data_IF_844342676523
#
_entry.id   IF_844342676523
#
_cell.length_a   1.000
_cell.length_b   1.000
_cell.length_c   1.000
_cell.angle_alpha   90.00
_cell.angle_beta   90.00
_cell.angle_gamma   90.00
#
_symmetry.space_group_name_H-M   'P 1'
#
loop_
_entity.id
_entity.type
_entity.pdbx_description
1 polymer ?
#
# COMPACT_ATOMS: atom_id res chain seq x y z
N UNK A 1 -6.05 -15.42 -4.18
CA UNK A 1 -4.78 -14.66 -5.31
C UNK A 1 -3.60 -14.68 -4.88
N UNK A 2 -2.40 -15.50 -5.92
CA UNK A 2 -0.89 -15.80 -5.33
C UNK A 2 -0.80 -14.46 -5.82
N UNK A 3 0.44 -14.21 -5.40
CA UNK A 3 1.34 -13.24 -5.85
C UNK A 3 2.85 -14.06 -5.71
N UNK A 4 3.84 -13.41 -6.72
CA UNK A 4 5.32 -13.71 -6.67
C UNK A 4 6.04 -13.14 -6.41
N UNK A 5 6.62 -13.94 -4.97
CA UNK A 5 7.91 -13.35 -4.47
C UNK A 5 9.17 -13.47 -5.62
N UNK A 6 9.88 -12.20 -5.93
CA UNK A 6 11.28 -12.64 -6.45
C UNK A 6 12.41 -12.96 -5.28
N UNK A 7 13.01 -13.86 -5.55
CA UNK A 7 14.04 -15.02 -4.52
C UNK A 7 15.03 -13.45 -3.98
N UNK A 8 15.30 -12.87 -4.67
CA UNK A 8 16.11 -11.66 -4.31
C UNK A 8 15.65 -10.63 -3.21
N UNK A 9 14.12 -10.70 -2.94
CA UNK A 9 13.57 -9.89 -2.05
C UNK A 9 13.70 -10.60 -0.88
N UNK A 10 13.59 -9.94 0.52
CA UNK A 10 13.31 -10.29 2.01
C UNK A 10 11.94 -11.08 1.47
N UNK A 11 12.08 -12.30 2.43
CA UNK A 11 11.06 -12.89 2.50
C UNK A 11 9.71 -12.84 3.38
N UNK A 12 10.56 -11.69 4.53
CA UNK A 12 9.52 -11.68 6.02
C UNK A 12 9.10 -10.24 5.43
N UNK A 13 9.33 -9.23 4.81
CA UNK A 13 9.39 -8.17 4.26
C UNK A 13 8.26 -7.84 3.07
N UNK A 14 8.87 -9.19 2.65
CA UNK A 14 7.69 -9.23 1.10
C UNK A 14 6.14 -9.31 2.11
N UNK A 15 5.98 -10.41 2.73
CA UNK A 15 4.89 -11.26 3.49
C UNK A 15 4.03 -10.30 4.35
N UNK A 16 4.92 -9.17 4.72
CA UNK A 16 4.41 -8.34 5.55
C UNK A 16 3.89 -7.45 4.53
N UNK A 17 4.53 -6.92 4.10
CA UNK A 17 4.05 -5.91 2.72
C UNK A 17 2.76 -6.52 2.49
N UNK A 18 2.72 -7.73 1.89
CA UNK A 18 1.45 -8.61 0.93
C UNK A 18 0.35 -9.20 1.87
N UNK A 19 0.27 -8.82 3.25
CA UNK A 19 -0.25 -9.14 4.56
C UNK A 19 -0.66 -7.69 4.73
N UNK A 20 0.19 -6.17 4.80
CA UNK A 20 -0.55 -5.18 4.90
C UNK A 20 -1.92 -4.74 3.61
N UNK A 21 -1.26 -5.12 2.38
CA UNK A 21 -2.34 -4.90 1.22
C UNK A 21 -3.86 -5.65 1.49
N UNK A 22 -3.39 -7.10 1.74
CA UNK A 22 -4.41 -7.58 2.04
C UNK A 22 -5.36 -7.61 3.12
N UNK A 23 -4.56 -7.11 4.48
CA UNK A 23 -5.40 -5.97 5.50
C UNK A 23 -6.19 -4.79 4.87
N UNK A 24 -5.21 -4.23 3.96
CA UNK A 24 -6.01 -2.58 3.62
C UNK A 24 -7.16 -3.06 2.60
N UNK A 25 -6.96 -4.10 1.69
CA UNK A 25 -8.13 -4.69 0.63
C UNK A 25 -9.45 -5.09 1.79
N UNK A 26 -9.44 -5.53 2.68
CA UNK A 26 -10.35 -6.01 3.38
C UNK A 26 -10.85 -4.87 4.31
N UNK A 27 -10.51 -4.32 4.91
CA UNK A 27 -10.70 -2.69 5.39
C UNK A 27 -11.54 -1.57 4.42
N UNK A 28 -11.55 -2.02 3.13
CA UNK A 28 -12.70 -1.54 2.28
C UNK A 28 -14.04 -1.74 2.50
N UNK A 29 -15.35 -0.80 2.08
CA UNK A 29 -16.35 -1.58 1.84
C UNK A 29 -16.49 -1.69 0.12
N UNK A 30 -17.40 -2.32 -0.17
CA UNK A 30 -17.75 -2.85 -1.66
C UNK A 30 -18.05 -1.43 -2.00
N UNK A 31 -18.75 -0.19 -2.07
CA UNK A 31 -18.99 1.21 -2.34
C UNK A 31 -17.99 1.78 -2.26
N UNK A 32 -16.88 1.77 -1.35
CA UNK A 32 -15.33 2.60 -1.41
C UNK A 32 -14.73 1.97 -2.50
N UNK A 33 -14.84 0.39 -2.80
CA UNK A 33 -13.63 0.36 -3.41
C UNK A 33 -14.36 0.50 -5.07
N UNK A 34 -15.80 0.79 -5.44
CA UNK A 34 -16.01 1.19 -6.79
C UNK A 34 -15.30 1.98 -6.63
N UNK A 35 -15.67 2.88 -5.50
CA UNK A 35 -15.49 4.63 -5.90
C UNK A 35 -13.75 4.60 -6.49
N UNK A 36 -12.99 4.46 -5.23
CA UNK A 36 -11.57 4.55 -5.58
C UNK A 36 -11.00 3.29 -6.92
N UNK A 37 -11.37 2.52 -7.01
CA UNK A 37 -11.19 1.84 -8.56
C UNK A 37 -11.58 2.99 -9.88
N UNK A 38 -13.00 2.91 -9.63
CA UNK A 38 -13.65 4.38 -10.73
C UNK A 38 -12.60 5.39 -11.02
N UNK A 39 -11.80 5.95 -9.69
CA UNK A 39 -11.23 7.22 -9.71
C UNK A 39 -9.80 6.94 -10.21
N UNK A 40 -9.19 5.54 -9.69
CA UNK A 40 -7.86 5.14 -10.98
C UNK A 40 -7.78 4.75 -11.95
N UNK A 41 -9.29 4.43 -12.08
CA UNK A 41 -9.31 4.35 -13.82
C UNK A 41 -9.23 5.23 -14.48
N UNK A 42 -10.05 6.46 -13.94
CA UNK A 42 -10.14 7.68 -14.66
C UNK A 42 -8.88 8.72 -14.74
N UNK A 43 -8.72 8.85 -13.46
CA UNK A 43 -7.29 9.61 -13.33
C UNK A 43 -6.15 9.60 -13.23
N UNK A 44 -6.18 7.95 -12.88
CA UNK A 44 -4.57 7.18 -12.51
C UNK A 44 -4.14 6.95 -11.13
N UNK A 45 -2.97 7.50 -10.40
CA UNK A 45 -3.15 7.85 -8.99
C UNK A 45 -3.25 9.34 -8.73
N UNK A 46 -4.00 9.29 -7.57
CA UNK A 46 -4.16 10.33 -7.17
C UNK A 46 -2.75 11.38 -6.72
N UNK A 47 -2.70 12.85 -6.96
CA UNK A 47 -2.02 13.68 -6.90
C UNK A 47 -1.66 14.09 -5.37
N UNK A 48 -3.18 13.92 -4.33
CA UNK A 48 -2.95 13.97 -3.02
C UNK A 48 -2.47 13.09 -2.43
N UNK A 49 -2.10 11.75 -2.49
CA UNK A 49 -1.31 11.05 -2.76
C UNK A 49 0.30 11.55 -2.29
N UNK A 50 0.80 12.22 -3.30
CA UNK A 50 1.81 12.46 -3.30
C UNK A 50 2.26 13.30 -1.93
N UNK A 51 1.30 14.00 -1.52
CA UNK A 51 1.56 14.92 -0.28
C UNK A 51 1.53 13.55 1.23
N UNK A 52 0.57 13.06 0.97
CA UNK A 52 0.75 12.15 2.06
C UNK A 52 1.91 10.95 2.13
N UNK A 53 2.27 10.79 0.79
CA UNK A 53 3.66 10.10 0.39
C UNK A 53 5.01 10.79 1.51
N UNK A 54 4.87 12.31 1.19
CA UNK A 54 5.87 13.30 1.22
C UNK A 54 5.95 13.31 2.98
N UNK A 55 4.75 13.44 3.40
CA UNK A 55 4.45 13.85 4.81
C UNK A 55 4.71 12.28 5.70
N UNK A 56 4.69 11.14 5.54
CA UNK A 56 4.97 9.93 5.72
C UNK A 56 6.80 9.76 5.74
N UNK A 57 7.28 10.11 4.56
CA UNK A 57 8.61 10.05 4.46
C UNK A 57 9.14 11.46 5.20
N UNK A 58 8.99 11.76 5.52
CA UNK A 58 9.85 13.43 6.56
C UNK A 58 9.39 12.81 8.05
N UNK A 59 8.62 12.33 7.91
CA UNK A 59 8.39 11.80 9.84
C UNK A 59 9.21 10.64 9.96
N UNK A 60 9.36 9.77 8.96
CA UNK A 60 10.32 8.36 9.20
C UNK A 60 11.60 9.04 8.96
N UNK A 61 12.17 9.96 8.63
CA UNK A 61 13.35 10.48 8.18
C UNK A 61 13.81 11.05 9.81
N UNK A 62 12.56 12.16 10.14
CA UNK A 62 12.83 11.93 11.89
C UNK A 62 13.17 11.30 12.84
N UNK A 63 12.33 10.29 12.45
CA UNK A 63 12.21 9.19 13.63
C UNK A 63 13.58 8.29 13.66
N UNK A 64 13.92 8.01 12.32
CA UNK A 64 14.94 7.44 12.05
C UNK A 64 16.57 8.20 12.35
N UNK A 65 16.42 9.44 12.13
CA UNK A 65 17.41 9.86 13.15
C UNK A 65 17.38 10.31 13.96
N UNK A 66 16.34 10.30 15.08
CA UNK A 66 16.39 10.44 16.44
C UNK A 66 16.53 8.82 17.11
N UNK A 67 16.58 7.82 16.09
CA UNK A 67 16.92 6.50 16.35
C UNK A 67 18.47 6.50 16.76
N UNK A 68 19.07 6.68 15.53
CA UNK A 68 20.05 6.29 15.35
C UNK A 68 21.17 7.51 16.45
N UNK A 69 20.35 8.44 16.95
CA UNK A 69 21.62 9.53 17.58
C UNK A 69 21.20 8.71 19.16
N UNK A 70 19.98 7.77 19.67
CA UNK A 70 20.14 7.07 20.76
C UNK A 70 20.69 5.85 20.94
N UNK A 71 21.60 5.62 19.64
CA UNK A 71 22.63 4.35 19.31
C UNK A 71 23.88 5.18 19.38
N UNK A 72 24.09 6.21 19.31
CA UNK A 72 25.09 7.00 19.81
C UNK A 72 25.93 7.85 19.02
N UNK A 73 25.29 7.99 17.29
CA UNK A 73 25.56 8.45 16.43
C UNK A 73 25.32 9.80 16.51
N UNK A 74 26.74 10.75 16.15
CA UNK A 74 26.58 12.25 15.92
C UNK A 74 25.51 12.63 15.03
N UNK A 75 24.71 13.81 15.59
CA UNK A 75 23.34 14.32 14.22
C UNK A 75 24.33 14.00 12.77
N UNK A 76 24.87 14.56 12.39
CA UNK A 76 25.84 14.35 10.91
C UNK A 76 25.62 12.91 10.69
N UNK A 77 26.48 12.09 11.35
CA UNK A 77 26.38 10.73 11.01
C UNK A 77 25.03 9.80 10.92
N UNK A 78 24.13 10.58 11.66
CA UNK A 78 22.64 9.71 11.78
C UNK A 78 21.70 10.21 10.66
N UNK A 79 21.78 11.90 10.41
CA UNK A 79 21.36 12.19 9.01
C UNK A 79 21.77 11.93 8.24
N UNK A 80 22.84 11.32 7.78
CA UNK A 80 23.60 10.78 7.13
C UNK A 80 22.98 9.18 6.10
N UNK A 81 23.06 8.60 7.01
CA UNK A 81 22.71 7.38 7.69
C UNK A 81 20.89 7.29 7.31
N UNK A 82 20.37 7.79 8.33
CA UNK A 82 18.82 8.12 7.94
C UNK A 82 18.06 8.50 6.43
N UNK A 83 19.16 8.96 5.72
CA UNK A 83 18.81 9.75 4.33
C UNK A 83 19.05 8.36 3.50
N UNK A 84 19.86 7.78 3.56
CA UNK A 84 20.76 6.55 3.16
C UNK A 84 19.77 5.43 2.89
N UNK A 85 18.98 5.28 4.63
CA UNK A 85 17.96 3.96 4.56
C UNK A 85 16.91 4.87 3.93
N UNK A 86 16.37 5.55 3.87
CA UNK A 86 15.20 6.43 3.30
C UNK A 86 14.84 5.93 2.03
N UNK A 87 16.20 6.34 1.35
CA UNK A 87 16.38 5.82 -0.29
C UNK A 87 15.90 4.49 -0.29
N UNK A 88 16.35 3.54 -0.06
CA UNK A 88 15.79 2.16 0.18
C UNK A 88 14.59 1.85 0.32
N UNK A 89 13.26 3.10 1.02
CA UNK A 89 12.13 2.63 1.74
C UNK A 89 11.14 2.98 0.23
N UNK A 90 10.16 2.90 0.75
CA UNK A 90 9.05 3.64 -0.32
C UNK A 90 7.71 3.65 0.74
N UNK A 91 6.57 4.74 0.97
CA UNK A 91 5.56 4.90 1.46
C UNK A 91 4.39 4.00 0.97
N UNK A 92 4.22 3.47 1.51
CA UNK A 92 3.06 2.49 1.40
C UNK A 92 2.00 2.54 1.74
N UNK A 93 0.84 2.44 0.39
CA UNK A 93 -0.41 2.21 0.11
C UNK A 93 -0.64 1.04 0.72
N UNK A 94 -1.16 0.81 1.69
CA UNK A 94 -2.31 -0.50 1.77
C UNK A 94 -4.07 -0.32 2.20
N UNK A 95 -4.11 -1.34 1.00
CA UNK A 95 -3.69 -1.57 -0.19
C UNK A 95 -3.24 -0.38 -1.01
N UNK A 96 -2.54 -0.76 -2.47
CA UNK A 96 -1.91 0.18 -3.26
C UNK A 96 -3.35 0.79 -4.21
N UNK A 97 -3.01 1.86 -4.79
CA UNK A 97 -4.51 2.80 -5.33
C UNK A 97 -4.61 1.98 -6.91
N UNK A 98 -3.85 1.06 -7.23
CA UNK A 98 -3.87 -0.08 -8.47
C UNK A 98 -5.33 -1.10 -7.94
N UNK A 99 -4.87 -1.08 -6.51
CA UNK A 99 -6.07 -2.30 -6.55
C UNK A 99 -7.54 -1.43 -5.35
N UNK A 100 -7.49 -0.05 -5.25
CA UNK A 100 -8.75 0.70 -5.02
C UNK A 100 -8.32 1.13 -3.33
N UNK A 101 -7.18 1.49 -2.91
CA UNK A 101 -6.82 2.27 -2.21
C UNK A 101 -6.58 3.55 -2.00
N UNK A 102 -6.95 3.86 -0.29
CA UNK A 102 -7.32 5.49 -0.41
C UNK A 102 -5.74 5.99 -0.49
N UNK A 103 -5.67 6.86 -1.56
CA UNK A 103 -4.90 7.68 -1.80
C UNK A 103 -4.03 8.64 -0.57
N UNK A 104 -4.56 9.32 0.51
CA UNK A 104 -4.32 9.35 1.59
C UNK A 104 -3.76 9.11 2.86
N UNK A 105 -4.10 7.86 2.59
CA UNK A 105 -3.46 6.68 4.22
C UNK A 105 -2.66 6.16 3.35
N UNK A 106 -1.58 5.91 4.22
CA UNK A 106 -0.18 5.63 4.24
C UNK A 106 0.07 4.80 5.67
N UNK A 107 0.01 3.37 4.92
CA UNK A 107 0.18 2.53 6.20
C UNK A 107 1.65 2.23 6.82
N UNK A 108 2.36 2.93 6.40
CA UNK A 108 4.11 3.25 6.62
C UNK A 108 5.30 3.13 6.18
N UNK A 109 6.41 2.78 6.15
CA UNK A 109 7.14 2.65 5.05
C UNK A 109 7.64 1.22 4.85
N UNK A 110 8.08 0.63 3.71
CA UNK A 110 8.46 -1.19 3.64
C UNK A 110 9.61 -0.54 2.84
N UNK A 111 10.58 -1.94 2.26
CA UNK A 111 11.34 -2.05 1.41
C UNK A 111 10.53 -1.15 -0.46
N UNK A 112 11.43 -0.34 -1.20
CA UNK A 112 10.83 -0.02 -2.22
C UNK A 112 10.53 -0.95 -3.44
N UNK A 113 11.48 -1.70 -3.14
CA UNK A 113 11.70 -2.93 -4.80
C UNK A 113 10.51 -4.17 -4.27
N UNK A 114 10.07 -4.00 -3.18
CA UNK A 114 9.06 -5.14 -2.40
C UNK A 114 7.57 -4.60 -3.42
N UNK A 115 7.65 -3.75 -2.43
CA UNK A 115 6.59 -2.62 -2.99
C UNK A 115 6.39 -2.35 -4.65
N UNK A 116 7.32 -2.20 -5.13
CA UNK A 116 7.11 -2.04 -6.48
C UNK A 116 6.76 -3.54 -7.30
N UNK A 117 7.11 -4.08 -6.79
CA UNK A 117 7.12 -5.91 -7.53
C UNK A 117 5.85 -5.93 -7.13
N UNK A 118 5.32 -5.64 -5.59
CA UNK A 118 3.47 -6.28 -5.64
C UNK A 118 2.79 -5.59 -6.30
N UNK A 119 2.97 -3.43 -6.29
CA UNK A 119 2.28 -3.03 -7.41
C UNK A 119 2.21 -3.20 -8.84
N UNK A 120 3.29 -3.93 -9.04
CA UNK A 120 3.27 -4.34 -10.39
C UNK A 120 2.44 -5.24 -10.96
N UNK A 121 2.40 -6.55 -9.98
CA UNK A 121 1.59 -7.41 -10.03
C UNK A 121 0.57 -6.99 -10.14
N UNK A 122 -0.70 -6.25 -9.17
CA UNK A 122 -1.55 -5.85 -8.78
C UNK A 122 -2.02 -5.45 -10.37
N UNK A 123 -1.53 -4.95 -11.43
CA UNK A 123 -2.11 -4.54 -13.02
C UNK A 123 -2.88 -5.37 -13.23
N UNK A 124 -2.58 -6.42 -13.09
CA UNK A 124 -2.77 -7.52 -14.05
C UNK A 124 -4.22 -9.09 -12.89
N UNK A 125 -3.82 -8.73 -11.82
CA UNK A 125 -4.26 -9.53 -10.87
C UNK A 125 -5.89 -8.48 -10.25
N UNK A 126 -6.00 -7.72 -10.06
CA UNK A 126 -7.17 -6.50 -9.91
C UNK A 126 -8.07 -6.79 -10.97
N UNK A 127 -8.18 -7.22 -12.01
CA UNK A 127 -9.21 -7.32 -12.79
C UNK A 127 -9.95 -8.77 -12.24
N UNK A 128 -9.66 -9.73 -11.82
CA UNK A 128 -9.76 -10.47 -10.99
C UNK A 128 -11.20 -10.34 -9.87
N UNK A 129 -10.86 -9.13 -8.86
CA UNK A 129 -11.68 -8.79 -7.76
C UNK A 129 -12.85 -7.65 -8.74
N UNK A 130 -12.38 -6.65 -9.76
CA UNK A 130 -13.07 -6.02 -10.50
C UNK A 130 -14.50 -6.81 -10.76
N UNK A 131 -13.98 -8.29 -11.54
CA UNK A 131 -14.94 -8.96 -11.91
C UNK A 131 -15.85 -9.39 -11.14
N UNK A 132 -15.50 -10.25 -9.96
CA UNK A 132 -16.32 -10.62 -8.67
C UNK A 132 -16.94 -9.74 -8.34
N UNK A 133 -16.54 -9.02 -7.79
CA UNK A 133 -17.51 -7.50 -7.00
C UNK A 133 -18.48 -7.10 -8.36
N UNK A 134 -18.51 -6.77 -9.26
CA UNK A 134 -19.25 -6.35 -10.31
C UNK A 134 -20.33 -7.45 -10.32
N UNK A 135 -20.27 -8.69 -10.22
CA UNK A 135 -21.47 -9.92 -9.99
C UNK A 135 -21.87 -9.74 -9.42
N UNK A 136 -21.21 -9.98 -8.27
CA UNK A 136 -21.87 -9.46 -6.23
C UNK A 136 -22.95 -8.44 -6.31
N UNK A 137 -22.13 -7.11 -6.77
CA UNK A 137 -23.30 -5.71 -6.66
C UNK A 137 -24.25 -6.40 -7.70
N UNK A 138 -24.51 -6.98 -8.72
CA UNK A 138 -25.64 -6.37 -9.41
C UNK A 138 -27.43 -7.40 -8.42
N UNK A 139 -26.88 -8.13 -7.33
CA UNK A 139 -28.29 -8.11 -6.11
C UNK A 139 -27.93 -7.61 -5.12
N UNK A 140 -27.16 -6.71 -4.86
CA UNK A 140 -26.95 -5.65 -3.53
C UNK A 140 -27.96 -4.17 -3.35
N UNK A 141 -28.39 -4.22 -2.89
CA UNK A 141 -28.90 -2.56 -2.45
C UNK A 141 -28.00 -1.73 -1.65
N UNK A 142 -28.36 -0.60 -2.44
CA UNK A 142 -27.03 0.43 -2.17
C UNK A 142 -26.31 0.44 -0.63
N UNK A 143 -27.51 0.46 0.06
CA UNK A 143 -27.28 0.40 1.66
C UNK A 143 -26.11 -0.99 1.98
N UNK A 144 -26.47 -1.96 1.40
CA UNK A 144 -25.42 -3.39 1.30
C UNK A 144 -24.34 -3.07 0.67
N UNK A 145 -23.70 -2.07 -0.46
CA UNK A 145 -22.39 -1.84 -1.01
C UNK A 145 -21.84 -1.08 -0.19
N UNK A 146 -22.24 -0.29 1.19
CA UNK A 146 -21.71 0.73 2.14
C UNK A 146 -21.28 -0.23 3.52
N UNK A 147 -21.88 -1.07 3.63
CA UNK A 147 -21.73 -1.71 4.90
C UNK A 147 -21.24 -3.62 4.70
N UNK A 148 -21.12 -3.82 3.59
CA UNK A 148 -20.57 -4.98 3.01
C UNK A 148 -18.72 -4.62 2.77
N UNK A 149 -18.07 -5.33 3.52
CA UNK A 149 -16.86 -5.39 3.50
C UNK A 149 -15.69 -6.34 2.58
N UNK A 150 -15.12 -6.35 2.03
CA UNK A 150 -14.01 -6.69 0.81
C UNK A 150 -13.84 -8.13 2.12
N UNK A 151 -13.28 -9.12 1.38
CA UNK A 151 -13.42 -10.28 1.99
C UNK A 151 -12.12 -11.16 0.81
N UNK A 152 -10.63 -10.85 0.59
CA UNK A 152 -9.68 -10.80 -0.68
C UNK A 152 -8.73 -11.33 0.39
N UNK A 153 -8.40 -12.69 0.30
CA UNK A 153 -6.90 -13.62 0.29
C UNK A 153 -5.65 -13.56 -0.33
N UNK A 154 -4.84 -13.05 -0.24
CA UNK A 154 -3.74 -12.73 -0.50
C UNK A 154 -2.99 -13.58 -0.09
N UNK A 155 -2.07 -14.78 -1.28
CA UNK A 155 -0.92 -15.74 -0.75
C UNK A 155 0.31 -15.60 -1.75
N UNK A 156 1.37 -16.60 -1.19
CA UNK A 156 2.29 -15.95 -2.15
C UNK A 156 3.55 -17.34 -1.82
#
# INVERSE_FOLDING_TARGET
MNFNRNVKHDSEEFARQLKDQEKGMNELTVDEYLKNRKKYLEQGRAIEGNIAQQAAREEAYVKKVNELQREGLTLSQANKQAKEWLDTQAALHNPDQIAGGKAELIGGLGDRRINSSIGSQWRYRIDIVDEQIREITKSMKPEQLKTTYLNVKLTH
#
